data_IF_926340456049
#
_entry.id   IF_926340456049
#
_cell.length_a   1.000
_cell.length_b   1.000
_cell.length_c   1.000
_cell.angle_alpha   90.00
_cell.angle_beta   90.00
_cell.angle_gamma   90.00
#
_symmetry.space_group_name_H-M   'P 1'
#
loop_
_entity.id
_entity.type
_entity.pdbx_description
1 polymer ?
#
# COMPACT_ATOMS: atom_id res chain seq x y z
N UNK A 1 -46.40 -22.81 -61.80
CA UNK A 1 -46.25 -21.52 -60.65
C UNK A 1 -46.32 -21.88 -59.45
N UNK A 2 -45.46 -22.00 -58.75
CA UNK A 2 -45.03 -22.27 -57.26
C UNK A 2 -44.14 -22.32 -56.52
N UNK A 3 -42.60 -22.38 -57.63
CA UNK A 3 -41.79 -22.61 -56.63
C UNK A 3 -40.77 -21.14 -55.88
N UNK A 4 -41.18 -20.27 -56.83
CA UNK A 4 -40.41 -18.80 -56.30
C UNK A 4 -40.53 -17.84 -55.58
N UNK A 5 -41.77 -18.22 -54.79
CA UNK A 5 -41.90 -17.20 -53.95
C UNK A 5 -41.26 -17.25 -52.59
N UNK A 6 -41.03 -18.96 -52.12
CA UNK A 6 -40.68 -19.62 -50.98
C UNK A 6 -39.22 -18.71 -50.76
N UNK A 7 -38.34 -19.20 -52.01
CA UNK A 7 -37.02 -18.82 -52.13
C UNK A 7 -36.92 -16.99 -51.53
N UNK A 8 -37.85 -16.12 -52.07
CA UNK A 8 -37.88 -15.13 -52.38
C UNK A 8 -37.74 -14.31 -50.70
N UNK A 9 -38.80 -15.43 -49.73
CA UNK A 9 -38.91 -14.67 -48.42
C UNK A 9 -37.63 -15.11 -47.54
N UNK A 10 -37.34 -16.30 -47.93
CA UNK A 10 -35.70 -16.97 -47.17
C UNK A 10 -34.64 -15.84 -47.13
N UNK A 11 -34.75 -15.29 -48.46
CA UNK A 11 -33.88 -14.38 -48.73
C UNK A 11 -33.48 -12.97 -48.11
N UNK A 12 -34.98 -12.67 -47.80
CA UNK A 12 -34.86 -11.31 -46.74
C UNK A 12 -35.15 -11.36 -45.40
N UNK A 13 -35.25 -12.62 -44.68
CA UNK A 13 -34.86 -12.81 -43.52
C UNK A 13 -33.34 -12.91 -42.88
N UNK A 14 -32.49 -13.34 -43.95
CA UNK A 14 -30.84 -13.44 -43.77
C UNK A 14 -30.35 -11.67 -43.55
N UNK A 15 -31.00 -11.15 -44.47
CA UNK A 15 -30.44 -9.78 -44.38
C UNK A 15 -30.69 -8.54 -43.48
N UNK A 16 -31.71 -9.08 -42.44
CA UNK A 16 -31.28 -8.44 -41.10
C UNK A 16 -30.52 -8.61 -39.95
N UNK A 17 -29.44 -9.10 -40.33
CA UNK A 17 -28.17 -9.67 -39.31
C UNK A 17 -27.59 -7.92 -39.09
N UNK A 18 -28.21 -7.75 -38.29
CA UNK A 18 -27.92 -6.23 -37.93
C UNK A 18 -26.68 -5.78 -37.03
N UNK A 19 -25.87 -5.05 -37.97
CA UNK A 19 -24.30 -5.51 -37.44
C UNK A 19 -24.28 -4.90 -35.99
N UNK A 20 -23.58 -5.78 -35.38
CA UNK A 20 -23.49 -5.23 -34.14
C UNK A 20 -22.11 -4.87 -33.80
N UNK A 21 -22.72 -3.37 -33.59
CA UNK A 21 -21.71 -2.90 -33.35
C UNK A 21 -20.55 -3.00 -32.29
N UNK A 22 -19.63 -3.27 -32.46
CA UNK A 22 -18.37 -3.03 -31.37
C UNK A 22 -18.64 -2.18 -30.65
N UNK A 23 -19.19 -1.90 -29.48
CA UNK A 23 -19.19 -1.03 -28.22
C UNK A 23 -17.38 -0.65 -28.05
N UNK A 24 -17.07 0.64 -28.26
CA UNK A 24 -15.71 0.83 -28.19
C UNK A 24 -15.77 1.23 -26.20
N UNK A 25 -15.59 0.37 -25.19
CA UNK A 25 -15.24 0.74 -24.32
C UNK A 25 -13.93 1.09 -24.21
N UNK A 26 -13.89 3.16 -23.55
CA UNK A 26 -12.43 3.19 -23.13
C UNK A 26 -12.59 3.10 -21.84
N UNK A 27 -11.60 2.97 -20.82
CA UNK A 27 -11.40 3.63 -19.69
C UNK A 27 -10.80 4.75 -19.67
N UNK A 28 -11.12 6.27 -19.86
CA UNK A 28 -10.40 7.39 -19.95
C UNK A 28 -9.64 7.65 -18.88
N UNK A 29 -9.67 7.03 -17.96
CA UNK A 29 -8.57 7.25 -16.54
C UNK A 29 -8.62 5.77 -15.91
N UNK A 30 -7.51 5.92 -15.63
CA UNK A 30 -6.93 4.27 -14.46
C UNK A 30 -5.66 4.95 -13.50
N UNK A 31 -5.57 4.64 -12.42
CA UNK A 31 -4.70 4.53 -11.53
C UNK A 31 -3.34 3.00 -11.87
N UNK A 32 -1.99 2.91 -12.17
CA UNK A 32 -1.71 2.05 -11.51
C UNK A 32 -1.16 1.98 -9.69
N UNK A 33 -2.39 1.01 -9.18
CA UNK A 33 -1.92 0.64 -7.95
C UNK A 33 -1.21 -0.57 -7.36
N UNK A 34 -0.14 -0.74 -8.28
CA UNK A 34 0.73 -2.06 -8.34
C UNK A 34 1.65 -2.27 -9.37
N UNK A 35 2.97 -2.32 -9.02
CA UNK A 35 4.06 -2.53 -9.97
C UNK A 35 5.55 -2.56 -8.76
N UNK A 36 6.51 -2.87 -9.62
CA UNK A 36 7.99 -3.06 -9.19
C UNK A 36 8.77 -4.53 -9.40
N UNK A 37 9.56 -5.04 -9.17
CA UNK A 37 10.55 -5.97 -9.33
C UNK A 37 11.97 -5.59 -8.96
N UNK A 38 12.62 -6.79 -9.57
CA UNK A 38 13.91 -6.66 -9.62
C UNK A 38 14.47 -6.32 -10.86
N UNK A 39 15.21 -5.63 -11.05
CA UNK A 39 15.97 -5.05 -12.13
C UNK A 39 17.97 -5.86 -11.94
N UNK A 40 18.62 -6.56 -12.93
CA UNK A 40 19.77 -6.73 -12.86
C UNK A 40 20.84 -6.26 -14.09
N UNK A 41 21.83 -6.21 -13.39
CA UNK A 41 23.03 -5.74 -14.85
C UNK A 41 24.19 -5.02 -14.62
N UNK A 42 25.33 -6.12 -14.74
CA UNK A 42 26.56 -5.60 -14.51
C UNK A 42 26.84 -6.31 -13.13
N UNK A 43 25.99 -7.64 -12.28
CA UNK A 43 26.52 -8.48 -10.88
C UNK A 43 25.87 -7.24 -10.17
N UNK A 44 24.92 -6.14 -10.50
CA UNK A 44 23.84 -5.52 -9.70
C UNK A 44 22.79 -6.04 -9.67
N UNK A 45 22.03 -5.98 -8.68
CA UNK A 45 20.41 -6.03 -8.62
C UNK A 45 19.74 -4.74 -7.66
N UNK A 46 18.92 -4.28 -8.52
CA UNK A 46 18.08 -2.90 -7.83
C UNK A 46 16.34 -3.39 -7.61
N UNK A 47 16.19 -3.92 -6.53
CA UNK A 47 14.60 -3.73 -6.39
C UNK A 47 13.87 -2.45 -6.19
N UNK A 48 12.56 -2.53 -6.59
CA UNK A 48 11.51 -1.42 -6.48
C UNK A 48 10.14 -1.92 -6.07
N UNK A 49 9.57 -0.99 -5.68
CA UNK A 49 7.67 -0.97 -6.00
C UNK A 49 7.51 0.53 -6.77
N UNK A 50 6.27 0.53 -7.05
CA UNK A 50 5.38 1.86 -7.89
C UNK A 50 4.45 2.02 -7.02
N UNK A 51 4.83 2.88 -6.11
CA UNK A 51 3.98 3.06 -4.74
C UNK A 51 2.93 4.07 -5.06
N UNK A 52 1.59 4.57 -4.46
CA UNK A 52 1.09 5.37 -4.69
C UNK A 52 1.02 6.04 -3.27
N UNK A 53 1.57 7.77 -2.90
CA UNK A 53 1.07 8.15 -2.26
C UNK A 53 0.14 8.01 -1.09
N UNK A 54 -1.21 7.74 -1.92
CA UNK A 54 -2.50 7.78 -0.82
C UNK A 54 -2.67 6.34 0.03
N UNK A 55 -1.76 5.64 -0.25
CA UNK A 55 -0.82 3.89 0.62
C UNK A 55 -1.07 4.43 1.90
N UNK A 56 -2.13 5.49 2.39
CA UNK A 56 -1.84 5.69 4.08
C UNK A 56 -1.25 4.79 4.99
N UNK A 57 -1.54 4.69 6.31
CA UNK A 57 -1.38 3.38 7.44
C UNK A 57 -1.74 2.38 7.16
N UNK A 58 -1.56 1.60 7.68
CA UNK A 58 -1.82 -0.33 7.19
C UNK A 58 -2.99 -0.08 7.26
N UNK A 59 -3.61 -0.91 6.16
CA UNK A 59 -5.02 -1.42 5.51
C UNK A 59 -5.08 -2.90 6.74
N UNK A 60 -6.56 -2.23 7.88
CA UNK A 60 -6.97 -3.43 8.69
C UNK A 60 -7.78 -4.27 8.61
N UNK A 61 -7.76 -5.68 8.86
CA UNK A 61 -9.34 -6.52 8.49
C UNK A 61 -9.00 -7.29 8.80
N UNK A 62 -10.30 -7.60 9.96
CA UNK A 62 -10.10 -8.88 11.42
C UNK A 62 -8.65 -8.74 11.39
N UNK A 63 -8.06 -10.48 11.64
CA UNK A 63 -6.52 -10.25 12.09
C UNK A 63 -5.39 -10.10 11.37
N UNK A 64 -5.83 -9.53 10.09
CA UNK A 64 -4.43 -8.85 9.01
C UNK A 64 -4.79 -7.39 8.93
N UNK A 65 -3.26 -7.34 8.69
CA UNK A 65 -2.81 -5.86 8.51
C UNK A 65 -2.10 -5.87 7.25
N UNK A 66 -2.28 -5.14 6.15
CA UNK A 66 -1.47 -4.66 5.31
C UNK A 66 -0.87 -3.46 5.11
N UNK A 67 0.03 -3.16 4.98
CA UNK A 67 1.24 -1.56 4.71
C UNK A 67 0.96 -1.30 2.96
N UNK A 68 0.48 -0.66 2.05
CA UNK A 68 0.27 -0.55 1.16
C UNK A 68 1.64 0.08 0.91
N UNK A 69 2.44 0.79 -0.46
CA UNK A 69 2.67 2.10 -0.59
C UNK A 69 4.42 1.51 -1.32
N UNK A 70 4.98 2.62 -1.37
CA UNK A 70 6.50 2.24 -1.42
C UNK A 70 6.88 1.31 -0.63
N UNK A 71 8.71 0.83 -0.92
CA UNK A 71 9.00 -0.10 0.63
C UNK A 71 8.85 0.47 1.60
N UNK A 72 8.18 -0.05 2.86
CA UNK A 72 8.27 0.22 3.99
C UNK A 72 9.92 -0.67 4.14
N UNK A 73 10.43 0.61 4.08
CA UNK A 73 11.57 -0.33 4.96
C UNK A 73 10.79 -0.65 6.75
N UNK A 74 11.35 -1.41 6.86
CA UNK A 74 10.74 -2.25 8.02
C UNK A 74 10.49 -1.37 9.38
N UNK A 75 9.01 -1.49 8.93
CA UNK A 75 8.55 0.36 9.99
C UNK A 75 9.40 -1.10 11.40
N UNK A 76 10.30 -0.98 11.63
CA UNK A 76 10.27 -1.78 13.01
C UNK A 76 9.04 -2.06 13.32
N UNK A 77 9.53 -3.52 14.26
CA UNK A 77 8.47 -4.44 14.95
C UNK A 77 7.71 -3.25 15.79
N UNK A 78 6.39 -3.76 15.56
CA UNK A 78 5.68 -2.47 16.07
C UNK A 78 5.35 -2.24 17.91
N UNK A 79 6.62 -2.43 18.68
CA UNK A 79 6.39 -2.18 19.71
C UNK A 79 7.56 -1.32 19.79
N UNK A 80 6.88 -0.28 20.56
CA UNK A 80 7.29 1.27 20.63
C UNK A 80 8.52 1.01 21.84
N UNK A 81 9.65 0.28 21.88
CA UNK A 81 10.66 -0.02 22.80
C UNK A 81 11.77 -0.14 21.94
N UNK A 82 11.86 -0.76 21.21
CA UNK A 82 12.57 -0.65 19.58
C UNK A 82 12.60 0.88 18.57
N UNK A 83 13.17 2.00 19.39
CA UNK A 83 12.81 3.08 19.14
C UNK A 83 13.49 3.23 17.96
N UNK A 84 14.91 2.88 17.91
CA UNK A 84 16.06 2.81 16.31
C UNK A 84 15.49 1.97 15.37
N UNK A 85 14.34 1.43 15.62
CA UNK A 85 14.07 0.07 14.25
C UNK A 85 14.76 -0.60 14.02
N UNK A 86 16.50 -1.21 15.07
CA UNK A 86 17.09 -2.19 14.73
C UNK A 86 16.56 -3.86 14.99
N UNK A 87 15.84 -3.99 15.39
CA UNK A 87 15.09 -5.19 15.71
C UNK A 87 15.52 -5.69 17.25
N UNK A 88 15.82 -4.69 17.79
CA UNK A 88 16.60 -5.43 19.38
C UNK A 88 16.39 -4.01 20.46
N UNK A 89 15.36 -4.26 21.40
CA UNK A 89 15.12 -3.17 22.60
C UNK A 89 16.21 -3.55 23.69
N UNK A 90 16.94 -2.73 23.46
CA UNK A 90 18.00 -2.09 24.61
C UNK A 90 18.67 -0.58 24.41
N UNK A 91 19.67 -0.36 25.75
CA UNK A 91 19.85 0.90 25.82
C UNK A 91 20.06 2.23 24.84
N UNK A 92 20.64 1.72 23.39
CA UNK A 92 20.92 2.46 22.25
C UNK A 92 18.93 2.87 21.92
N UNK A 93 18.00 2.16 22.27
CA UNK A 93 16.72 2.76 21.32
C UNK A 93 16.44 3.77 22.60
N UNK A 94 16.90 4.22 23.95
CA UNK A 94 16.73 5.12 24.47
C UNK A 94 17.84 6.25 24.61
N UNK A 95 18.59 6.08 24.03
CA UNK A 95 19.73 7.09 23.81
C UNK A 95 19.00 7.68 22.12
N UNK A 96 18.26 7.10 21.47
CA UNK A 96 17.81 7.54 20.03
C UNK A 96 16.69 8.33 20.59
N UNK A 97 15.69 8.15 21.69
CA UNK A 97 14.45 8.43 21.90
C UNK A 97 14.58 9.43 23.05
N UNK A 98 15.68 9.67 23.99
CA UNK A 98 16.23 10.99 24.48
C UNK A 98 16.80 12.04 23.30
N UNK A 99 17.56 12.01 22.44
CA UNK A 99 17.74 12.84 21.74
C UNK A 99 16.60 13.23 20.52
N UNK A 100 15.74 12.50 20.47
CA UNK A 100 14.56 12.93 19.61
C UNK A 100 13.58 13.61 20.69
N UNK A 101 13.33 13.30 21.70
CA UNK A 101 13.19 14.04 22.71
C UNK A 101 13.52 15.56 23.42
N UNK A 102 14.84 15.80 23.21
CA UNK A 102 15.16 16.57 23.53
C UNK A 102 14.97 18.09 22.19
N UNK A 103 15.36 17.40 20.95
CA UNK A 103 14.92 17.81 19.90
C UNK A 103 13.51 18.57 20.15
N UNK A 104 12.46 17.61 20.31
CA UNK A 104 11.01 17.83 20.23
C UNK A 104 10.72 17.40 19.18
N UNK A 105 11.05 16.13 18.68
CA UNK A 105 10.75 15.73 17.77
C UNK A 105 9.49 14.95 17.49
N UNK A 106 8.43 14.86 16.36
CA UNK A 106 7.02 14.36 16.66
C UNK A 106 7.10 12.72 16.52
N UNK A 107 8.04 12.03 16.58
CA UNK A 107 8.59 10.95 16.42
C UNK A 107 8.89 10.47 18.54
N UNK A 108 8.93 11.41 19.17
CA UNK A 108 9.29 11.71 20.82
C UNK A 108 7.32 11.60 20.70
N UNK A 109 6.40 12.03 20.36
CA UNK A 109 4.94 12.43 21.03
C UNK A 109 4.80 10.41 20.93
N UNK A 110 4.93 9.91 22.00
CA UNK A 110 4.84 8.45 22.15
C UNK A 110 3.14 8.58 22.67
N UNK A 111 2.47 9.62 23.58
CA UNK A 111 1.20 9.25 23.67
C UNK A 111 -0.15 9.84 22.50
N UNK A 112 0.92 10.38 21.57
CA UNK A 112 0.01 11.01 20.99
C UNK A 112 -0.87 12.06 20.91
N UNK A 113 -0.92 12.86 21.98
CA UNK A 113 -1.57 13.76 22.31
C UNK A 113 -1.31 15.17 21.88
N UNK A 114 -0.08 15.09 20.57
CA UNK A 114 0.21 16.43 20.09
C UNK A 114 1.59 17.48 20.71
N UNK A 115 1.96 16.69 21.90
CA UNK A 115 3.12 17.32 22.07
C UNK A 115 4.23 16.61 23.14
N UNK A 116 5.28 16.95 23.15
CA UNK A 116 6.40 15.95 23.70
C UNK A 116 6.56 16.92 24.97
N UNK A 117 6.12 15.89 25.79
CA UNK A 117 6.27 16.23 27.45
C UNK A 117 6.65 14.92 28.25
N UNK A 118 6.73 15.28 29.41
CA UNK A 118 6.78 14.15 30.55
C UNK A 118 6.14 13.14 30.44
N UNK A 119 5.06 12.91 29.90
CA UNK A 119 4.09 11.61 29.83
C UNK A 119 4.38 10.63 28.63
N UNK A 120 5.29 11.69 27.51
CA UNK A 120 5.84 10.42 26.54
C UNK A 120 7.08 9.88 27.04
N UNK A 121 7.83 10.43 28.11
CA UNK A 121 8.70 9.59 28.58
C UNK A 121 8.22 8.35 29.81
N UNK A 122 7.50 8.81 29.85
CA UNK A 122 6.43 7.92 30.69
C UNK A 122 6.05 6.69 30.18
N UNK A 123 5.31 7.12 29.03
CA UNK A 123 4.89 6.01 28.05
C UNK A 123 5.84 5.08 27.27
N UNK A 124 7.01 5.84 26.94
CA UNK A 124 8.77 5.23 26.64
C UNK A 124 8.87 4.12 27.33
N UNK A 125 9.03 4.83 28.39
CA UNK A 125 9.89 3.60 29.32
C UNK A 125 8.78 2.47 29.98
N UNK A 126 6.97 2.60 29.76
CA UNK A 126 6.29 1.46 29.89
C UNK A 126 6.89 0.86 29.18
N UNK A 127 6.56 1.22 27.77
CA UNK A 127 6.89 0.59 26.78
C UNK A 127 8.41 -0.27 26.62
N UNK A 128 9.61 0.42 26.63
CA UNK A 128 10.81 -0.13 26.68
C UNK A 128 10.62 -1.41 28.11
N UNK A 129 9.50 -1.30 29.49
CA UNK A 129 10.21 -2.51 29.85
C UNK A 129 9.35 -4.12 29.74
N UNK A 130 8.07 -3.26 28.84
CA UNK A 130 7.30 -4.28 28.21
C UNK A 130 7.81 -5.07 26.96
N UNK A 131 8.91 -4.50 26.10
CA UNK A 131 9.94 -5.01 25.53
C UNK A 131 9.27 -5.19 23.96
N UNK A 132 9.34 -6.10 23.39
CA UNK A 132 8.72 -6.91 22.03
C UNK A 132 8.62 -8.25 22.08
#
# INVERSE_FOLDING_TARGET
MSTNRKLLVAGVVLSFAGCAWGQSFTIPWHTIDGGGGAAAGGGFTLSGTIGQHDAGGPMTGGGYSLTGGFWAAPMGDPCVGDFNGDGTVNTLDVLAFLNAWTAAEGSADINGDGTVNTLDVLAFLNAWTAGC
#
